data_IF_941565038348
#
_entry.id   IF_941565038348
#
_cell.length_a   1.000
_cell.length_b   1.000
_cell.length_c   1.000
_cell.angle_alpha   90.00
_cell.angle_beta   90.00
_cell.angle_gamma   90.00
#
_symmetry.space_group_name_H-M   'P 1'
#
loop_
_entity.id
_entity.type
_entity.pdbx_description
1 polymer ?
#
# COMPACT_ATOMS: atom_id res chain seq x y z
N UNK A 1 -71.55 11.45 -16.04
CA UNK A 1 -70.26 11.15 -15.34
C UNK A 1 -69.14 10.98 -15.94
N UNK A 2 -68.74 11.11 -16.97
CA UNK A 2 -67.25 10.86 -17.73
C UNK A 2 -66.87 12.17 -18.10
N UNK A 3 -67.02 13.16 -17.97
CA UNK A 3 -66.17 14.76 -18.07
C UNK A 3 -65.30 14.71 -16.93
N UNK A 4 -65.88 14.48 -15.69
CA UNK A 4 -65.24 14.72 -14.07
C UNK A 4 -63.96 13.81 -14.25
N UNK A 5 -63.78 12.38 -14.49
CA UNK A 5 -62.77 11.81 -14.52
C UNK A 5 -61.63 12.49 -15.96
N UNK A 6 -61.71 12.48 -16.46
CA UNK A 6 -60.65 12.93 -17.41
C UNK A 6 -59.91 14.20 -16.93
N UNK A 7 -60.58 14.90 -16.13
CA UNK A 7 -59.96 16.04 -15.74
C UNK A 7 -59.14 16.02 -14.36
N UNK A 8 -59.68 14.58 -13.63
CA UNK A 8 -59.23 14.20 -12.77
C UNK A 8 -57.68 13.22 -12.81
N UNK A 9 -57.65 13.00 -14.31
CA UNK A 9 -56.42 11.86 -14.64
C UNK A 9 -55.62 12.68 -15.21
N UNK A 10 -55.96 13.86 -16.04
CA UNK A 10 -54.69 14.94 -16.43
C UNK A 10 -53.97 15.85 -15.11
N UNK A 11 -55.29 16.05 -14.34
CA UNK A 11 -54.43 16.38 -12.82
C UNK A 11 -53.62 15.74 -12.42
N UNK A 12 -53.71 14.42 -12.16
CA UNK A 12 -52.51 13.34 -11.90
C UNK A 12 -51.90 13.12 -12.48
N UNK A 13 -51.11 13.47 -14.18
CA UNK A 13 -50.44 13.01 -14.42
C UNK A 13 -49.68 14.48 -14.76
N UNK A 14 -50.33 16.22 -14.44
CA UNK A 14 -49.42 17.02 -14.28
C UNK A 14 -48.98 16.98 -12.92
N UNK A 15 -49.50 16.26 -11.79
CA UNK A 15 -48.73 16.19 -10.54
C UNK A 15 -47.33 15.33 -10.61
N UNK A 16 -47.76 14.51 -11.21
CA UNK A 16 -46.30 13.36 -11.39
C UNK A 16 -45.38 13.80 -12.73
N UNK A 17 -45.63 14.93 -13.36
CA UNK A 17 -44.96 15.31 -13.98
C UNK A 17 -44.55 16.38 -13.67
N UNK A 18 -45.22 17.34 -12.77
CA UNK A 18 -44.52 18.42 -12.10
C UNK A 18 -43.71 17.98 -10.58
N UNK A 19 -43.89 16.60 -10.23
CA UNK A 19 -43.06 15.89 -9.22
C UNK A 19 -41.44 15.58 -9.43
N UNK A 20 -41.49 15.38 -11.25
CA UNK A 20 -40.09 15.14 -11.94
C UNK A 20 -39.73 15.89 -12.19
N UNK A 21 -40.10 17.16 -12.15
CA UNK A 21 -39.23 18.24 -12.51
C UNK A 21 -38.63 19.09 -11.42
N UNK A 22 -38.60 18.71 -10.13
CA UNK A 22 -38.41 19.42 -8.92
C UNK A 22 -37.47 18.06 -8.39
N UNK A 23 -37.09 17.43 -8.86
CA UNK A 23 -35.31 16.98 -8.58
C UNK A 23 -34.71 17.88 -9.56
N UNK A 24 -33.94 18.91 -8.24
CA UNK A 24 -32.84 19.21 -8.88
C UNK A 24 -31.53 18.41 -8.99
N UNK A 25 -31.27 18.32 -10.15
CA UNK A 25 -30.57 17.18 -10.74
C UNK A 25 -28.93 17.62 -9.73
N UNK A 26 -28.47 16.67 -8.98
CA UNK A 26 -27.39 16.75 -8.18
C UNK A 26 -26.19 16.37 -9.06
N UNK A 27 -25.98 16.93 -10.30
CA UNK A 27 -25.19 16.90 -10.90
C UNK A 27 -24.53 18.35 -11.09
N UNK A 28 -24.48 18.90 -9.81
CA UNK A 28 -23.87 20.14 -9.91
C UNK A 28 -22.12 20.39 -9.64
N UNK A 29 -21.42 20.35 -11.11
CA UNK A 29 -20.17 20.31 -10.76
C UNK A 29 -19.78 21.33 -9.84
N UNK A 30 -19.21 20.76 -8.53
CA UNK A 30 -18.58 21.70 -7.32
C UNK A 30 -17.70 22.61 -8.51
N UNK A 31 -17.34 23.69 -8.95
CA UNK A 31 -16.39 24.41 -8.71
C UNK A 31 -16.95 26.02 -8.29
N UNK A 32 -15.68 25.47 -7.06
CA UNK A 32 -16.11 26.89 -6.12
C UNK A 32 -15.54 26.52 -4.62
N UNK A 33 -14.44 26.50 -4.56
CA UNK A 33 -14.28 25.29 -2.88
C UNK A 33 -14.60 24.40 -2.98
N UNK A 34 -13.15 23.29 -3.19
CA UNK A 34 -13.03 22.02 -3.53
C UNK A 34 -12.25 21.87 -2.12
N UNK A 35 -13.07 21.14 -1.12
CA UNK A 35 -12.41 21.15 -0.14
C UNK A 35 -12.00 19.51 -0.76
N UNK A 36 -10.52 19.67 -0.64
CA UNK A 36 -9.14 18.67 -1.35
C UNK A 36 -9.20 17.13 -0.44
N UNK A 37 -9.62 17.40 0.68
CA UNK A 37 -9.68 16.72 2.08
C UNK A 37 -10.23 15.32 1.63
N UNK A 38 -10.92 15.19 1.06
CA UNK A 38 -11.87 13.40 0.16
C UNK A 38 -10.37 13.22 -0.31
N UNK A 39 -9.92 13.94 -1.65
CA UNK A 39 -8.98 13.08 -2.18
C UNK A 39 -7.04 13.38 -1.70
N UNK A 40 -7.01 14.17 -0.36
CA UNK A 40 -5.65 14.39 0.22
C UNK A 40 -5.71 13.22 1.49
N UNK A 41 -6.94 13.13 1.65
CA UNK A 41 -7.15 12.06 3.01
C UNK A 41 -7.04 10.62 2.04
N UNK A 42 -7.22 10.79 1.20
CA UNK A 42 -7.67 9.15 0.16
C UNK A 42 -6.46 9.01 -0.18
N UNK A 43 -5.21 10.00 -0.68
CA UNK A 43 -4.04 10.01 -0.65
C UNK A 43 -3.15 9.68 0.33
N UNK A 44 -3.32 10.29 1.72
CA UNK A 44 -2.54 9.95 2.64
C UNK A 44 -3.28 8.29 3.15
N UNK A 45 -4.31 8.45 3.41
CA UNK A 45 -4.80 6.99 3.66
C UNK A 45 -3.94 5.74 3.12
N UNK A 46 -3.65 6.35 1.64
CA UNK A 46 -3.02 5.10 0.78
C UNK A 46 -1.27 4.76 0.98
N UNK A 47 -0.95 6.43 0.89
CA UNK A 47 0.23 6.14 1.71
C UNK A 47 0.62 5.69 2.86
N UNK A 48 -0.08 5.70 4.21
CA UNK A 48 -0.07 4.99 5.45
C UNK A 48 -0.28 3.43 5.40
N UNK A 49 -1.29 2.89 4.61
CA UNK A 49 -1.47 1.48 4.19
C UNK A 49 -0.28 1.49 3.57
N UNK A 50 0.46 2.19 2.64
CA UNK A 50 1.82 1.16 1.98
C UNK A 50 2.67 1.62 3.21
N UNK A 51 2.86 2.35 3.65
CA UNK A 51 4.15 2.23 4.99
C UNK A 51 4.25 1.12 5.94
N UNK A 52 2.51 1.00 6.16
CA UNK A 52 2.46 -0.39 6.74
C UNK A 52 2.97 -2.00 7.05
N UNK A 53 2.06 -2.03 5.26
CA UNK A 53 2.65 -3.35 4.35
C UNK A 53 4.58 -3.21 4.04
N UNK A 54 4.72 -1.54 4.05
CA UNK A 54 6.55 -2.19 3.79
C UNK A 54 7.24 -2.07 5.25
N UNK A 55 6.93 -2.48 6.34
CA UNK A 55 7.70 -2.67 7.27
C UNK A 55 7.19 -3.96 7.63
N UNK A 56 6.08 -4.19 7.38
CA UNK A 56 5.80 -5.83 7.19
C UNK A 56 6.86 -7.07 6.09
N UNK A 57 7.14 -6.13 5.30
CA UNK A 57 8.11 -7.01 4.34
C UNK A 57 9.56 -7.20 4.73
N UNK A 58 9.91 -5.83 5.13
CA UNK A 58 11.37 -5.72 6.00
C UNK A 58 11.22 -6.33 7.02
N UNK A 59 10.48 -7.09 8.03
CA UNK A 59 10.66 -8.17 8.60
C UNK A 59 10.39 -9.45 8.47
N UNK A 60 9.94 -9.54 7.19
CA UNK A 60 9.54 -10.51 6.90
C UNK A 60 11.15 -11.38 6.05
N UNK A 61 11.96 -10.36 5.32
CA UNK A 61 12.89 -9.86 4.63
C UNK A 61 14.21 -10.42 5.75
N UNK A 62 14.03 -9.58 6.99
CA UNK A 62 14.95 -9.90 8.22
C UNK A 62 15.06 -11.16 9.21
N UNK A 63 13.68 -11.84 8.64
CA UNK A 63 13.53 -12.82 9.01
C UNK A 63 14.65 -14.26 8.30
N UNK A 64 14.23 -14.25 6.96
CA UNK A 64 14.54 -15.12 5.79
C UNK A 64 15.87 -14.72 5.85
N UNK A 65 16.57 -13.38 6.07
CA UNK A 65 17.75 -13.23 5.74
C UNK A 65 18.90 -13.78 7.28
N UNK A 66 18.15 -13.99 8.26
CA UNK A 66 19.04 -15.16 9.49
C UNK A 66 18.82 -16.16 9.03
N UNK A 67 18.03 -16.52 8.90
CA UNK A 67 17.80 -18.28 8.62
C UNK A 67 18.86 -18.71 7.72
N UNK A 68 19.07 -17.58 6.74
CA UNK A 68 20.45 -17.87 5.70
C UNK A 68 21.82 -17.72 6.01
N UNK A 69 21.56 -17.02 6.91
CA UNK A 69 23.21 -16.27 7.65
C UNK A 69 23.30 -17.66 8.55
N UNK A 70 22.58 -18.07 9.00
CA UNK A 70 23.42 -19.20 10.17
C UNK A 70 23.80 -20.21 9.33
N UNK A 71 22.74 -20.83 8.39
CA UNK A 71 23.10 -22.16 7.56
C UNK A 71 24.54 -21.50 6.67
N UNK A 72 24.69 -20.34 6.06
CA UNK A 72 26.17 -19.97 5.55
C UNK A 72 27.26 -20.06 7.34
N UNK A 73 26.94 -19.67 8.03
CA UNK A 73 27.86 -20.10 8.92
C UNK A 73 28.19 -21.20 9.63
N UNK A 74 27.37 -21.93 9.46
CA UNK A 74 27.42 -23.72 9.46
C UNK A 74 28.21 -24.75 8.94
N UNK A 75 27.78 -23.96 7.16
CA UNK A 75 28.78 -24.47 6.35
C UNK A 75 30.18 -24.38 6.18
N UNK A 76 30.21 -23.14 6.90
CA UNK A 76 32.07 -22.45 6.99
C UNK A 76 32.57 -23.54 8.08
N UNK A 77 31.88 -23.64 9.30
CA UNK A 77 31.79 -24.36 10.65
C UNK A 77 32.24 -25.53 10.16
N UNK A 78 31.25 -26.15 9.39
CA UNK A 78 32.07 -27.81 8.55
C UNK A 78 33.13 -27.82 7.76
N UNK A 79 33.56 -26.99 6.75
CA UNK A 79 34.61 -26.80 6.63
C UNK A 79 35.71 -26.60 6.85
N UNK A 80 35.82 -25.41 7.78
CA UNK A 80 36.68 -25.38 8.89
C UNK A 80 37.27 -27.07 9.72
N UNK A 81 36.75 -27.48 9.76
CA UNK A 81 37.09 -28.85 10.57
C UNK A 81 37.24 -29.51 9.84
N UNK A 82 36.73 -29.71 8.36
CA UNK A 82 37.58 -30.93 7.35
C UNK A 82 38.70 -30.93 6.77
N UNK A 83 39.34 -29.46 7.31
CA UNK A 83 40.90 -28.92 7.12
C UNK A 83 41.06 -28.78 5.09
N UNK A 84 39.43 -27.70 4.46
CA UNK A 84 39.54 -27.70 3.33
C UNK A 84 40.19 -26.43 3.00
N UNK A 85 41.03 -25.78 1.88
CA UNK A 85 41.84 -25.10 1.43
C UNK A 85 40.61 -23.94 0.99
N UNK A 86 39.66 -24.18 1.04
CA UNK A 86 37.73 -22.74 0.87
C UNK A 86 37.28 -22.23 1.64
N UNK A 87 38.35 -22.68 3.26
CA UNK A 87 37.73 -21.61 4.24
C UNK A 87 37.64 -20.30 4.24
N UNK A 88 38.60 -19.98 3.91
CA UNK A 88 39.16 -18.45 3.93
C UNK A 88 38.64 -17.77 2.87
N UNK A 89 38.39 -18.44 1.74
CA UNK A 89 37.21 -17.91 0.96
C UNK A 89 35.49 -17.87 0.92
N UNK A 90 35.40 -18.65 1.59
CA UNK A 90 33.86 -19.10 2.49
C UNK A 90 33.89 -18.30 3.32
N UNK A 91 34.79 -17.38 4.32
CA UNK A 91 34.59 -16.77 5.66
C UNK A 91 34.37 -15.00 4.85
N UNK A 92 35.50 -15.07 3.73
CA UNK A 92 35.30 -13.85 3.10
C UNK A 92 34.01 -12.99 2.64
N UNK A 93 33.33 -14.57 1.82
CA UNK A 93 32.04 -14.07 1.49
C UNK A 93 31.33 -13.61 2.77
N UNK A 94 31.24 -14.69 3.46
CA UNK A 94 30.20 -14.48 4.63
C UNK A 94 30.66 -12.66 5.39
N UNK A 95 31.88 -12.47 5.82
CA UNK A 95 32.15 -11.27 5.93
C UNK A 95 31.15 -10.19 4.99
N UNK A 96 31.65 -10.22 3.52
CA UNK A 96 31.04 -9.46 2.66
C UNK A 96 29.35 -9.00 2.87
N UNK A 97 28.88 -10.56 2.84
CA UNK A 97 27.16 -10.39 2.64
C UNK A 97 26.75 -10.00 4.62
N UNK A 98 27.70 -10.07 5.13
CA UNK A 98 26.98 -9.17 6.65
C UNK A 98 26.97 -7.91 6.57
N UNK A 99 27.78 -7.10 6.19
CA UNK A 99 27.96 -5.74 5.53
C UNK A 99 27.38 -5.16 4.62
N UNK A 100 27.02 -6.17 3.53
CA UNK A 100 26.44 -5.60 2.64
C UNK A 100 24.63 -5.58 3.39
N UNK A 101 23.88 -6.32 4.03
CA UNK A 101 23.06 -6.57 4.76
C UNK A 101 22.74 -5.62 5.59
N UNK A 102 24.01 -5.29 6.60
CA UNK A 102 23.47 -4.07 7.12
C UNK A 102 23.73 -2.77 6.30
N UNK A 103 24.41 -2.46 5.13
CA UNK A 103 24.45 -1.25 4.37
C UNK A 103 22.78 -1.16 3.77
N UNK A 104 22.57 -2.34 3.20
CA UNK A 104 21.15 -2.75 2.57
C UNK A 104 20.00 -1.79 3.19
N UNK A 105 19.95 -2.87 4.34
CA UNK A 105 19.26 -1.89 5.27
C UNK A 105 18.87 0.01 5.93
N UNK A 106 19.90 0.26 5.62
CA UNK A 106 19.96 1.62 5.84
C UNK A 106 19.78 2.57 4.61
N UNK A 107 20.67 1.71 3.69
CA UNK A 107 20.62 2.85 2.33
C UNK A 107 19.26 2.71 1.79
N UNK A 108 18.65 1.50 2.06
CA UNK A 108 17.72 1.63 0.84
C UNK A 108 16.65 2.43 1.20
N UNK A 109 15.84 1.92 2.67
CA UNK A 109 15.01 3.23 2.86
C UNK A 109 15.32 4.15 3.04
N UNK A 110 16.63 4.94 3.55
CA UNK A 110 16.94 6.24 3.44
C UNK A 110 17.37 6.55 1.87
N UNK A 111 17.37 6.10 0.69
CA UNK A 111 16.76 6.58 -0.14
C UNK A 111 15.49 6.90 -0.60
N UNK A 112 14.30 6.39 -0.09
CA UNK A 112 12.82 6.47 -0.43
C UNK A 112 12.87 7.41 0.74
N UNK A 113 13.80 8.32 1.67
CA UNK A 113 13.20 9.38 2.52
C UNK A 113 12.80 8.81 3.68
N UNK A 114 13.03 7.56 3.60
CA UNK A 114 12.17 6.62 5.44
C UNK A 114 13.41 6.33 5.88
N UNK A 115 13.68 6.92 7.31
CA UNK A 115 14.75 6.38 8.26
C UNK A 115 13.99 5.19 8.95
N UNK A 116 15.01 3.96 9.14
CA UNK A 116 14.12 2.79 10.00
C UNK A 116 15.01 2.61 11.44
N UNK A 117 15.26 3.94 11.39
CA UNK A 117 16.52 4.15 12.92
C UNK A 117 15.48 5.29 14.11
#
# INVERSE_FOLDING_TARGET
MQSINCKINQLFFIACFGFMFLQPQSAFAKCGGVDYSWGADALSNAHDFTVTMMLYVVYLLYAIASIVAIIGALQIYIKMNTGEGDVTKSIMMLVGACLFMIGATIIFPAFFGYNIV
#
